data_IF_995593547758
#
_entry.id   IF_995593547758
#
_cell.length_a   1.000
_cell.length_b   1.000
_cell.length_c   1.000
_cell.angle_alpha   90.00
_cell.angle_beta   90.00
_cell.angle_gamma   90.00
#
_symmetry.space_group_name_H-M   'P 1'
#
loop_
_entity.id
_entity.type
_entity.pdbx_description
1 polymer ?
#
# COMPACT_ATOMS: atom_id res chain seq x y z
N UNK A 1 -15.41 13.95 -62.36
CA UNK A 1 -16.36 14.40 -61.20
C UNK A 1 -16.36 13.74 -59.81
N UNK A 2 -15.85 13.96 -59.18
CA UNK A 2 -15.72 12.88 -57.79
C UNK A 2 -17.05 12.92 -56.81
N UNK A 3 -17.58 11.86 -56.59
CA UNK A 3 -19.22 11.34 -56.22
C UNK A 3 -18.37 11.46 -54.24
N UNK A 4 -19.15 12.07 -53.90
CA UNK A 4 -19.17 12.55 -52.11
C UNK A 4 -19.17 11.36 -51.25
N UNK A 5 -18.43 11.15 -50.76
CA UNK A 5 -18.53 9.97 -49.41
C UNK A 5 -18.92 10.42 -48.22
N UNK A 6 -20.36 10.13 -47.77
CA UNK A 6 -21.24 10.59 -46.07
C UNK A 6 -20.40 10.82 -45.45
N UNK A 7 -20.30 12.18 -44.60
CA UNK A 7 -20.36 11.89 -42.72
C UNK A 7 -21.64 10.99 -42.03
N UNK A 8 -20.85 9.79 -41.58
CA UNK A 8 -21.82 9.68 -40.80
C UNK A 8 -21.71 9.86 -39.43
N UNK A 9 -22.35 11.04 -39.02
CA UNK A 9 -22.47 11.61 -38.11
C UNK A 9 -23.30 10.67 -36.98
N UNK A 10 -22.15 9.65 -36.10
CA UNK A 10 -23.04 9.15 -34.61
C UNK A 10 -23.75 10.17 -33.53
N UNK A 11 -25.09 9.95 -33.30
CA UNK A 11 -25.54 10.65 -32.36
C UNK A 11 -24.64 10.42 -31.10
N UNK A 12 -24.02 11.65 -30.07
CA UNK A 12 -23.80 11.07 -28.95
C UNK A 12 -24.58 10.55 -27.72
N UNK A 13 -23.83 9.34 -27.03
CA UNK A 13 -24.38 8.88 -26.34
C UNK A 13 -24.72 9.59 -25.19
N UNK A 14 -26.18 9.52 -24.63
CA UNK A 14 -26.49 10.10 -23.65
C UNK A 14 -25.64 9.63 -22.04
N UNK A 15 -25.08 10.60 -21.53
CA UNK A 15 -24.94 9.93 -19.81
C UNK A 15 -25.58 10.51 -19.36
N UNK A 16 -26.78 9.34 -18.48
CA UNK A 16 -27.48 9.52 -17.65
C UNK A 16 -26.87 10.27 -16.45
N UNK A 17 -27.36 11.50 -15.66
CA UNK A 17 -26.94 11.70 -14.39
C UNK A 17 -27.72 11.66 -13.98
N UNK A 18 -27.61 10.49 -12.75
CA UNK A 18 -28.69 10.60 -11.53
C UNK A 18 -28.53 11.32 -10.58
N UNK A 19 -29.53 12.17 -10.73
CA UNK A 19 -29.86 13.38 -9.35
C UNK A 19 -30.66 12.69 -7.97
N UNK A 20 -30.03 12.70 -7.18
CA UNK A 20 -30.18 12.12 -5.91
C UNK A 20 -30.50 13.80 -4.82
N UNK A 21 -32.10 14.00 -4.35
CA UNK A 21 -32.55 14.65 -3.75
C UNK A 21 -31.47 14.65 -2.44
N UNK A 22 -31.29 16.31 -2.11
CA UNK A 22 -30.63 16.57 -1.13
C UNK A 22 -30.61 16.65 0.42
N UNK A 23 -32.30 15.34 0.64
CA UNK A 23 -32.83 15.51 1.70
C UNK A 23 -32.33 14.39 2.84
N UNK A 24 -31.26 13.75 2.38
CA UNK A 24 -30.63 12.44 3.24
C UNK A 24 -29.60 13.14 3.54
N UNK A 25 -29.68 14.12 4.50
CA UNK A 25 -28.96 14.66 5.65
C UNK A 25 -29.56 14.33 7.01
N UNK A 26 -29.23 13.47 7.75
CA UNK A 26 -29.62 13.18 9.30
C UNK A 26 -28.83 14.07 9.96
N UNK A 27 -29.78 15.67 10.34
CA UNK A 27 -29.12 16.61 11.40
C UNK A 27 -28.77 16.54 12.60
N UNK A 28 -27.68 16.73 12.83
CA UNK A 28 -27.50 17.15 14.83
C UNK A 28 -27.72 16.20 15.47
N UNK A 29 -27.02 15.11 16.06
CA UNK A 29 -27.20 14.68 17.33
C UNK A 29 -25.60 15.27 18.08
N UNK A 30 -26.10 16.48 18.80
CA UNK A 30 -25.36 16.84 19.65
C UNK A 30 -25.16 16.08 20.96
N UNK A 31 -24.22 15.89 21.51
CA UNK A 31 -24.10 14.74 22.86
C UNK A 31 -24.52 15.90 24.03
N UNK A 32 -25.94 16.03 24.62
CA UNK A 32 -26.25 16.87 25.90
C UNK A 32 -24.93 16.91 27.24
N UNK A 33 -24.49 18.17 27.29
CA UNK A 33 -23.45 18.47 28.37
C UNK A 33 -23.85 18.12 29.31
N UNK A 34 -23.59 16.92 30.50
CA UNK A 34 -24.11 17.00 31.80
C UNK A 34 -24.01 18.13 32.76
N UNK A 35 -25.18 18.77 33.13
CA UNK A 35 -25.47 19.45 34.56
C UNK A 35 -24.46 18.93 35.45
N UNK A 36 -23.34 19.83 36.14
CA UNK A 36 -23.12 19.59 37.55
C UNK A 36 -22.04 18.22 37.66
N UNK A 37 -20.80 18.90 38.24
CA UNK A 37 -19.99 18.79 39.27
C UNK A 37 -18.63 19.82 39.31
N UNK A 38 -19.66 20.73 40.13
CA UNK A 38 -18.69 21.90 40.67
C UNK A 38 -18.25 21.74 41.90
N UNK A 39 -16.90 21.08 42.19
CA UNK A 39 -15.90 20.95 43.48
C UNK A 39 -16.15 22.04 43.89
N UNK A 40 -16.29 22.69 45.38
CA UNK A 40 -15.79 23.54 45.50
C UNK A 40 -14.59 23.67 45.71
N UNK A 41 -13.61 24.77 45.71
CA UNK A 41 -11.74 24.79 45.66
C UNK A 41 -10.98 24.33 44.64
N UNK A 42 -11.67 24.18 43.45
CA UNK A 42 -10.09 24.04 41.63
C UNK A 42 -11.10 25.07 41.18
N UNK A 43 -10.02 26.12 41.22
CA UNK A 43 -9.78 27.03 39.52
C UNK A 43 -9.02 26.46 38.45
N UNK A 44 -9.82 26.71 37.29
CA UNK A 44 -8.27 26.64 36.11
C UNK A 44 -7.54 27.67 36.15
N UNK A 45 -6.53 27.06 36.21
CA UNK A 45 -4.95 27.75 35.53
C UNK A 45 -4.62 27.24 34.58
N UNK A 46 -4.79 28.41 33.20
CA UNK A 46 -4.13 28.21 32.27
C UNK A 46 -2.72 27.73 32.08
N UNK A 47 -2.43 26.75 32.14
CA UNK A 47 -0.65 26.69 31.91
C UNK A 47 -0.61 27.27 30.30
N UNK A 48 0.25 28.31 30.56
CA UNK A 48 0.80 29.15 29.33
C UNK A 48 2.49 28.11 29.88
N UNK A 49 2.64 27.63 29.30
CA UNK A 49 4.13 26.42 29.50
C UNK A 49 5.10 27.52 28.64
N UNK A 50 5.48 28.80 29.38
CA UNK A 50 6.42 29.99 28.80
C UNK A 50 6.31 31.38 28.93
N UNK A 51 5.93 31.79 30.02
CA UNK A 51 6.03 32.91 30.16
C UNK A 51 6.83 33.36 32.04
N UNK A 52 8.15 33.11 31.90
CA UNK A 52 8.38 33.73 33.47
C UNK A 52 9.70 34.54 32.49
N UNK A 53 10.05 35.57 32.85
CA UNK A 53 10.22 36.65 33.80
C UNK A 53 9.98 38.15 33.41
N UNK A 54 10.15 38.86 34.20
CA UNK A 54 9.90 40.44 33.61
C UNK A 54 11.15 41.20 33.39
N UNK A 55 11.80 42.11 32.52
CA UNK A 55 12.88 42.44 31.83
C UNK A 55 11.98 44.00 31.79
N UNK A 56 12.72 44.82 32.50
CA UNK A 56 12.56 46.43 32.36
C UNK A 56 13.39 46.67 30.93
N UNK A 57 12.51 47.82 30.08
CA UNK A 57 12.41 48.19 29.09
C UNK A 57 13.62 49.14 29.19
N UNK A 58 15.44 49.01 28.84
CA UNK A 58 15.54 50.69 28.42
C UNK A 58 15.40 50.76 26.98
N UNK A 59 16.26 52.58 26.45
CA UNK A 59 15.76 52.92 25.31
C UNK A 59 16.73 52.14 24.36
N UNK A 60 16.89 52.19 23.00
CA UNK A 60 17.48 51.82 21.49
C UNK A 60 19.15 52.41 21.82
N UNK A 61 19.90 50.99 21.40
CA UNK A 61 21.07 51.54 20.49
C UNK A 61 21.04 50.26 19.48
N UNK A 62 21.79 50.90 17.95
CA UNK A 62 21.38 50.58 16.89
C UNK A 62 21.75 49.14 16.68
N UNK A 63 21.24 48.76 16.04
CA UNK A 63 21.41 47.53 15.00
C UNK A 63 22.78 47.55 13.87
N UNK A 64 24.14 46.93 13.92
CA UNK A 64 24.71 46.79 12.88
C UNK A 64 24.12 45.73 12.07
N UNK A 65 24.30 45.44 10.77
CA UNK A 65 23.64 45.02 9.83
C UNK A 65 24.35 43.53 9.78
N UNK A 66 23.77 41.91 11.01
CA UNK A 66 24.21 40.70 10.18
C UNK A 66 23.91 40.02 8.84
N UNK A 67 24.31 39.83 8.16
CA UNK A 67 24.32 39.06 7.05
C UNK A 67 24.34 37.65 7.83
N UNK A 68 23.05 36.96 7.11
CA UNK A 68 23.10 35.14 7.72
C UNK A 68 23.72 34.74 6.85
N UNK A 69 25.11 33.82 7.02
CA UNK A 69 25.56 32.86 6.53
C UNK A 69 25.01 31.48 6.29
N UNK A 70 24.64 31.52 4.67
CA UNK A 70 23.62 30.00 4.71
C UNK A 70 24.44 28.93 5.04
N UNK A 71 24.35 28.48 6.03
CA UNK A 71 24.13 26.94 6.34
C UNK A 71 23.82 26.00 5.58
N UNK A 72 24.31 24.79 5.46
CA UNK A 72 24.04 24.34 4.40
C UNK A 72 22.73 23.50 4.74
N UNK A 73 21.37 23.57 4.56
CA UNK A 73 20.07 22.52 4.79
C UNK A 73 20.37 21.67 4.99
N UNK A 74 20.30 20.81 6.40
CA UNK A 74 20.28 19.40 6.57
C UNK A 74 19.53 18.81 5.16
N UNK A 75 19.51 17.30 5.08
CA UNK A 75 18.31 16.98 3.87
C UNK A 75 17.26 16.55 4.89
N UNK A 76 16.81 17.33 4.80
CA UNK A 76 14.89 17.16 4.57
C UNK A 76 14.82 15.56 4.88
N UNK A 77 13.35 15.32 6.11
CA UNK A 77 12.20 14.39 5.86
C UNK A 77 12.76 13.34 5.26
N UNK A 78 12.40 12.04 5.75
CA UNK A 78 12.22 11.02 4.83
C UNK A 78 10.61 10.80 4.30
N UNK A 79 10.83 11.22 2.77
CA UNK A 79 9.92 11.25 2.05
C UNK A 79 9.41 9.68 2.20
N UNK A 80 7.76 9.21 2.64
CA UNK A 80 7.72 7.95 2.82
C UNK A 80 7.78 7.56 1.29
N UNK A 81 9.04 7.02 0.98
CA UNK A 81 9.10 5.84 -0.40
C UNK A 81 7.95 5.16 -0.64
N UNK A 82 7.44 5.47 -1.71
CA UNK A 82 5.60 5.37 -1.45
C UNK A 82 5.40 3.53 -2.43
N UNK A 83 4.79 2.77 -1.62
CA UNK A 83 4.19 1.68 -2.26
C UNK A 83 3.94 1.81 -3.13
N UNK A 84 4.31 1.65 -4.50
CA UNK A 84 3.89 1.53 -5.43
C UNK A 84 3.37 -0.18 -6.26
N UNK A 85 2.31 -0.33 -6.69
CA UNK A 85 1.54 -1.45 -7.44
C UNK A 85 1.34 -1.42 -8.86
N UNK A 86 2.49 -1.81 -9.44
CA UNK A 86 2.32 -1.58 -10.87
C UNK A 86 1.70 -2.74 -11.79
N UNK A 87 0.84 -2.86 -13.13
CA UNK A 87 0.45 -3.84 -13.49
C UNK A 87 0.59 -4.35 -14.90
N UNK A 88 0.58 -4.83 -15.53
CA UNK A 88 1.02 -5.21 -16.97
C UNK A 88 0.29 -6.63 -17.58
N UNK A 89 -0.54 -6.11 -18.65
CA UNK A 89 -0.65 -7.65 -19.35
C UNK A 89 0.53 -7.77 -20.33
N UNK A 90 1.04 -9.05 -20.98
CA UNK A 90 1.26 -9.59 -22.45
C UNK A 90 0.53 -10.08 -23.02
N UNK A 91 0.33 -9.40 -23.84
CA UNK A 91 -0.92 -9.86 -24.93
C UNK A 91 -0.09 -11.53 -25.52
N UNK A 92 1.75 -11.67 -25.68
CA UNK A 92 1.79 -12.74 -26.57
C UNK A 92 2.01 -14.09 -25.13
N UNK A 93 2.17 -13.86 -24.41
CA UNK A 93 2.16 -14.97 -23.15
C UNK A 93 0.77 -15.09 -22.56
N UNK A 94 -0.58 -14.43 -22.70
CA UNK A 94 -1.71 -14.08 -22.32
C UNK A 94 -1.38 -13.77 -20.35
N UNK A 95 -0.30 -13.18 -20.12
CA UNK A 95 0.48 -13.12 -18.73
C UNK A 95 -0.27 -11.75 -18.24
N UNK A 96 -1.21 -11.77 -16.65
CA UNK A 96 -0.99 -10.67 -16.08
C UNK A 96 -0.19 -10.35 -14.85
N UNK A 97 0.58 -9.27 -15.07
CA UNK A 97 1.83 -9.33 -14.22
C UNK A 97 1.22 -7.89 -13.24
N UNK A 98 1.60 -8.50 -11.60
CA UNK A 98 1.06 -6.85 -10.38
C UNK A 98 2.52 -7.45 -10.23
N UNK A 99 3.13 -5.81 -9.75
CA UNK A 99 3.99 -5.93 -9.36
C UNK A 99 4.11 -4.70 -8.00
N UNK A 100 4.13 -5.14 -6.77
CA UNK A 100 4.20 -4.45 -5.73
C UNK A 100 5.69 -4.50 -5.02
N UNK A 101 5.58 -2.69 -5.39
CA UNK A 101 7.23 -2.33 -4.63
C UNK A 101 6.98 -2.13 -2.75
N UNK A 102 8.01 -3.11 -2.14
CA UNK A 102 8.34 -2.68 -0.75
C UNK A 102 9.30 -1.88 0.05
N UNK A 103 8.87 -1.02 0.61
CA UNK A 103 10.33 -0.28 0.78
C UNK A 103 10.90 -2.08 2.44
N UNK A 104 12.43 -1.27 2.07
CA UNK A 104 13.08 -2.54 2.88
C UNK A 104 13.26 -2.11 4.36
N UNK A 105 12.57 -0.71 4.99
CA UNK A 105 12.66 -0.27 6.61
C UNK A 105 11.66 -1.56 7.06
N UNK A 106 10.36 -1.88 6.13
CA UNK A 106 9.14 -3.06 6.22
C UNK A 106 9.78 -3.90 7.24
N UNK A 107 11.08 -4.54 6.47
CA UNK A 107 11.92 -5.54 6.91
C UNK A 107 12.22 -5.51 8.68
N UNK A 108 12.33 -4.80 8.59
CA UNK A 108 13.44 -4.25 10.43
C UNK A 108 12.20 -3.57 11.16
N UNK A 109 10.85 -3.61 10.75
CA UNK A 109 9.59 -2.91 11.43
C UNK A 109 9.19 -4.25 12.50
N UNK A 110 8.76 -3.61 13.59
CA UNK A 110 7.77 -4.47 14.25
C UNK A 110 6.46 -4.49 13.99
N UNK A 111 6.45 -4.96 12.92
CA UNK A 111 4.80 -5.04 11.95
C UNK A 111 4.70 -6.85 11.80
N UNK A 112 3.70 -7.06 12.24
CA UNK A 112 3.37 -8.78 11.53
C UNK A 112 3.16 -9.06 10.30
N UNK A 113 2.58 -7.95 9.34
CA UNK A 113 1.89 -8.02 8.02
C UNK A 113 2.16 -7.13 7.14
N UNK A 114 2.70 -7.14 6.25
CA UNK A 114 2.54 -5.67 5.37
C UNK A 114 1.36 -6.50 4.26
N UNK A 115 0.88 -5.46 3.46
CA UNK A 115 -0.48 -5.50 2.52
C UNK A 115 -0.27 -4.55 1.68
N UNK A 116 -0.07 -5.21 0.21
CA UNK A 116 -0.40 -4.63 -1.02
C UNK A 116 -1.42 -3.27 -1.05
N UNK A 117 -1.70 -1.97 -2.01
CA UNK A 117 -2.88 -1.54 -2.47
C UNK A 117 -3.73 -2.95 -3.04
N UNK A 118 -4.88 -2.49 -2.75
CA UNK A 118 -5.59 -3.16 -3.84
C UNK A 118 -5.65 -3.52 -4.77
N UNK A 119 -6.14 -4.60 -5.51
CA UNK A 119 -6.07 -4.42 -7.50
C UNK A 119 -6.95 -5.70 -7.38
N UNK A 120 -7.84 -5.19 -8.70
CA UNK A 120 -8.93 -5.73 -9.74
C UNK A 120 -8.51 -7.21 -10.58
N UNK A 121 -8.96 -8.29 -10.23
CA UNK A 121 -9.12 -9.33 -11.35
C UNK A 121 -10.13 -9.67 -12.17
N UNK A 122 -10.43 -9.40 -12.88
CA UNK A 122 -11.50 -9.51 -14.36
C UNK A 122 -12.20 -11.34 -14.00
N UNK A 123 -12.61 -11.55 -13.72
CA UNK A 123 -13.74 -13.15 -13.72
C UNK A 123 -15.00 -13.03 -14.76
N UNK A 124 -15.31 -14.24 -15.03
CA UNK A 124 -16.46 -14.70 -15.58
C UNK A 124 -17.87 -14.13 -14.91
N UNK A 125 -17.79 -13.86 -13.97
CA UNK A 125 -18.87 -13.43 -12.56
C UNK A 125 -18.53 -12.10 -11.99
N UNK A 126 -17.34 -11.63 -12.94
CA UNK A 126 -17.20 -10.26 -12.45
C UNK A 126 -15.89 -9.64 -12.04
N UNK A 127 -15.57 -8.42 -11.58
CA UNK A 127 -14.41 -8.26 -11.18
C UNK A 127 -14.25 -8.44 -9.31
N UNK A 128 -13.22 -9.05 -8.87
CA UNK A 128 -13.21 -9.09 -7.90
C UNK A 128 -11.48 -8.53 -7.43
N UNK A 129 -12.10 -8.05 -6.36
CA UNK A 129 -10.40 -7.50 -5.46
C UNK A 129 -10.00 -8.83 -4.84
N UNK A 130 -8.35 -8.06 -4.75
CA UNK A 130 -7.16 -9.00 -4.37
C UNK A 130 -5.97 -8.07 -3.55
N UNK A 131 -5.38 -8.64 -2.54
CA UNK A 131 -4.39 -7.70 -1.60
C UNK A 131 -3.68 -9.16 -1.71
N UNK A 132 -1.91 -8.49 -2.00
CA UNK A 132 -0.62 -9.13 -1.73
C UNK A 132 -0.50 -9.00 -0.31
N UNK A 133 0.05 -10.54 0.40
CA UNK A 133 0.25 -10.17 1.90
C UNK A 133 1.42 -10.75 2.12
N UNK A 134 2.62 -9.84 2.94
CA UNK A 134 3.89 -10.07 3.42
C UNK A 134 3.59 -10.89 4.88
N UNK A 135 3.63 -12.02 5.06
CA UNK A 135 4.22 -12.09 6.56
C UNK A 135 5.75 -13.06 7.15
N UNK A 136 6.03 -12.03 7.80
CA UNK A 136 7.25 -12.65 8.34
C UNK A 136 7.24 -14.00 9.51
N UNK A 137 8.42 -14.74 8.95
CA UNK A 137 8.47 -15.72 9.40
C UNK A 137 8.46 -16.23 11.03
N UNK A 138 7.30 -17.06 11.34
CA UNK A 138 7.14 -17.05 12.80
C UNK A 138 8.38 -17.95 13.45
N UNK A 139 9.41 -17.19 14.08
CA UNK A 139 10.54 -18.14 14.99
C UNK A 139 10.10 -18.34 16.18
N UNK A 140 9.22 -17.75 16.64
CA UNK A 140 8.76 -18.60 18.05
C UNK A 140 6.94 -18.18 18.26
N UNK A 141 6.44 -19.45 18.84
CA UNK A 141 4.93 -18.72 19.27
C UNK A 141 4.87 -18.07 20.53
N UNK A 142 5.59 -17.43 20.97
CA UNK A 142 5.46 -16.93 21.86
C UNK A 142 5.36 -14.90 21.33
N UNK A 143 4.75 -14.15 22.35
CA UNK A 143 4.22 -13.18 21.86
C UNK A 143 5.30 -12.27 21.74
N UNK A 144 5.41 -11.87 20.42
CA UNK A 144 6.10 -11.38 19.29
C UNK A 144 7.56 -11.96 18.24
N UNK A 145 7.41 -13.54 18.05
CA UNK A 145 7.57 -14.21 17.65
C UNK A 145 7.44 -14.28 15.72
N UNK A 146 6.37 -13.62 15.19
CA UNK A 146 6.04 -12.96 14.46
C UNK A 146 6.18 -11.84 13.70
N UNK A 147 7.14 -11.12 13.59
CA UNK A 147 7.12 -9.68 13.58
C UNK A 147 8.28 -9.51 12.22
N UNK A 148 8.57 -8.61 11.36
CA UNK A 148 9.37 -8.51 10.49
C UNK A 148 10.81 -8.50 11.03
N UNK A 149 11.46 -7.46 11.95
CA UNK A 149 12.18 -7.45 12.71
C UNK A 149 12.90 -8.57 13.44
N UNK A 150 11.71 -9.57 14.04
CA UNK A 150 12.40 -10.84 14.88
C UNK A 150 12.57 -11.95 13.22
N UNK A 151 11.86 -12.16 12.21
CA UNK A 151 11.67 -12.99 11.09
C UNK A 151 13.37 -12.58 10.59
N UNK A 152 14.25 -12.03 10.42
CA UNK A 152 15.42 -11.90 10.11
C UNK A 152 15.47 -11.41 8.65
N UNK A 153 14.14 -10.91 8.10
CA UNK A 153 13.89 -10.38 7.27
C UNK A 153 13.27 -11.88 6.13
N UNK A 154 13.07 -12.99 6.89
CA UNK A 154 12.32 -13.99 6.17
C UNK A 154 11.06 -14.07 6.11
N UNK A 155 9.97 -14.33 5.20
CA UNK A 155 8.71 -15.23 5.54
C UNK A 155 8.36 -15.10 4.40
N UNK A 156 7.02 -15.19 4.21
CA UNK A 156 6.08 -16.12 3.23
C UNK A 156 5.65 -14.67 2.28
N UNK A 157 4.77 -15.01 0.95
CA UNK A 157 3.84 -13.90 0.72
C UNK A 157 2.84 -14.96 0.04
N UNK A 158 1.44 -14.44 0.38
CA UNK A 158 0.58 -14.98 0.00
C UNK A 158 -0.49 -13.91 -0.50
N UNK A 159 -1.41 -14.53 -1.42
CA UNK A 159 -2.48 -13.85 -2.34
C UNK A 159 -3.72 -14.11 -1.26
N UNK A 160 -4.63 -12.82 -1.19
CA UNK A 160 -5.91 -12.90 -0.41
C UNK A 160 -7.11 -12.04 -1.23
N UNK A 161 -8.15 -13.41 -1.35
CA UNK A 161 -9.38 -12.49 -2.14
C UNK A 161 -10.39 -11.84 -1.00
N UNK A 162 -10.66 -10.44 -1.68
CA UNK A 162 -11.53 -9.98 -0.53
C UNK A 162 -13.03 -9.95 -0.89
N UNK A 163 -13.52 -11.00 -1.65
CA UNK A 163 -14.27 -11.18 -2.38
C UNK A 163 -15.50 -11.64 -0.65
N UNK A 164 -17.07 -11.68 -0.63
CA UNK A 164 -17.80 -12.04 0.32
C UNK A 164 -17.81 -13.67 -0.62
N UNK A 165 -18.26 -14.56 0.51
CA UNK A 165 -17.91 -16.29 0.20
C UNK A 165 -19.39 -16.61 -0.78
N UNK A 166 -20.56 -15.59 -0.71
CA UNK A 166 -21.59 -15.43 -1.21
C UNK A 166 -21.76 -15.58 -2.78
N UNK A 167 -20.57 -14.61 -3.08
CA UNK A 167 -20.53 -13.90 -4.86
C UNK A 167 -19.48 -14.77 -5.48
N UNK A 168 -18.65 -16.23 -4.39
CA UNK A 168 -17.63 -17.09 -5.37
C UNK A 168 -17.79 -18.08 -5.80
N UNK A 169 -18.61 -18.34 -6.66
CA UNK A 169 -18.94 -18.97 -7.70
C UNK A 169 -17.85 -19.71 -8.84
N UNK A 170 -16.88 -20.29 -7.79
CA UNK A 170 -15.55 -20.98 -8.22
C UNK A 170 -14.44 -20.32 -8.98
N UNK A 171 -13.88 -19.98 -7.60
CA UNK A 171 -12.73 -18.21 -8.61
C UNK A 171 -11.45 -19.32 -7.90
N UNK A 172 -11.27 -20.11 -9.28
CA UNK A 172 -10.13 -21.21 -9.05
C UNK A 172 -8.96 -20.06 -9.94
N UNK A 173 -7.85 -19.75 -9.55
CA UNK A 173 -6.72 -19.07 -10.45
C UNK A 173 -5.18 -20.00 -10.39
N UNK A 174 -4.90 -19.58 -11.25
CA UNK A 174 -3.63 -20.37 -11.25
C UNK A 174 -2.39 -19.18 -11.29
N UNK A 175 -1.29 -18.96 -10.27
CA UNK A 175 -0.35 -18.26 -10.26
C UNK A 175 0.93 -18.56 -9.91
N UNK A 176 1.84 -17.54 -10.33
CA UNK A 176 2.92 -17.83 -9.76
C UNK A 176 3.49 -16.59 -8.80
N UNK A 177 4.31 -16.30 -8.28
CA UNK A 177 4.81 -15.68 -7.15
C UNK A 177 6.07 -15.44 -7.08
N UNK A 178 7.07 -14.29 -7.29
CA UNK A 178 8.31 -13.64 -7.67
C UNK A 178 8.56 -12.74 -6.47
N UNK A 179 10.08 -12.44 -5.95
CA UNK A 179 10.55 -11.87 -5.10
C UNK A 179 12.11 -11.27 -5.91
N UNK A 180 12.41 -9.81 -5.98
CA UNK A 180 13.68 -9.65 -6.51
C UNK A 180 14.05 -8.20 -6.77
N UNK A 181 14.88 -7.48 -7.12
CA UNK A 181 14.91 -5.95 -7.71
C UNK A 181 14.43 -5.67 -8.51
N UNK A 182 13.81 -4.62 -8.89
CA UNK A 182 13.23 -3.80 -9.76
C UNK A 182 14.12 -3.65 -11.00
N UNK A 183 15.19 -3.88 -10.98
CA UNK A 183 16.04 -3.92 -12.49
C UNK A 183 15.71 -4.50 -13.16
N UNK A 184 15.08 -4.56 -14.49
CA UNK A 184 14.29 -4.79 -15.66
C UNK A 184 15.51 -4.94 -16.74
N UNK A 185 16.72 -4.90 -15.70
CA UNK A 185 17.92 -4.81 -17.20
C UNK A 185 18.64 -6.23 -17.65
N UNK A 186 18.73 -6.51 -18.48
CA UNK A 186 19.74 -7.52 -19.04
C UNK A 186 21.23 -7.15 -18.65
N UNK A 187 21.23 -7.36 -17.40
CA UNK A 187 22.38 -7.54 -17.22
C UNK A 187 22.76 -8.44 -16.09
N UNK A 188 23.45 -9.38 -16.67
CA UNK A 188 23.75 -11.01 -16.36
C UNK A 188 24.84 -11.06 -15.15
N UNK A 189 24.97 -9.86 -14.38
CA UNK A 189 26.23 -9.65 -13.49
C UNK A 189 25.41 -9.40 -12.10
N UNK A 190 24.86 -9.11 -11.98
CA UNK A 190 23.91 -8.90 -10.59
C UNK A 190 23.06 -9.69 -9.87
N UNK A 191 23.51 -10.39 -9.10
CA UNK A 191 22.80 -11.90 -8.63
C UNK A 191 21.05 -11.81 -7.89
N UNK A 192 20.47 -10.57 -8.18
CA UNK A 192 19.53 -10.13 -7.59
C UNK A 192 18.16 -10.24 -8.28
N UNK A 193 18.42 -11.36 -9.75
CA UNK A 193 17.16 -11.53 -10.30
C UNK A 193 15.92 -11.68 -9.90
N UNK A 194 14.57 -11.77 -10.38
CA UNK A 194 13.73 -11.88 -9.66
C UNK A 194 13.04 -13.78 -9.77
N UNK A 195 13.17 -14.42 -9.02
CA UNK A 195 13.31 -15.95 -8.75
C UNK A 195 11.40 -16.13 -8.95
N UNK A 196 11.20 -16.45 -9.82
CA UNK A 196 9.24 -16.75 -9.78
C UNK A 196 9.23 -18.49 -9.34
N UNK A 197 8.34 -18.41 -8.43
CA UNK A 197 8.15 -19.82 -7.97
C UNK A 197 6.46 -20.65 -8.42
N UNK A 198 5.89 -21.25 -8.16
CA UNK A 198 5.02 -22.14 -8.75
C UNK A 198 4.83 -22.84 -10.03
N UNK A 199 3.82 -22.77 -10.74
CA UNK A 199 2.67 -22.03 -10.62
C UNK A 199 1.96 -22.83 -9.43
N UNK A 200 0.98 -21.81 -8.92
CA UNK A 200 0.07 -22.89 -7.50
C UNK A 200 -1.23 -22.38 -8.10
N UNK A 201 -2.34 -23.59 -8.56
CA UNK A 201 -3.70 -24.07 -8.46
C UNK A 201 -4.72 -23.62 -7.17
N UNK A 202 -5.16 -22.36 -7.18
CA UNK A 202 -6.04 -22.04 -5.79
C UNK A 202 -7.36 -21.91 -6.23
N UNK A 203 -8.11 -22.18 -5.61
CA UNK A 203 -10.05 -22.05 -5.53
C UNK A 203 -10.34 -21.42 -4.07
N UNK A 204 -10.43 -19.51 -4.43
CA UNK A 204 -10.42 -18.42 -3.49
C UNK A 204 -12.12 -18.86 -2.98
N UNK A 205 -12.79 -18.95 -3.60
CA UNK A 205 -14.40 -19.70 -2.77
C UNK A 205 -14.20 -20.62 -1.53
N UNK A 206 -12.82 -21.34 -1.63
CA UNK A 206 -12.58 -22.63 -0.16
C UNK A 206 -12.25 -21.78 0.57
N UNK A 207 -10.95 -21.06 -0.04
CA UNK A 207 -10.75 -20.66 1.26
C UNK A 207 -10.08 -19.07 0.22
N UNK A 208 -10.46 -17.97 1.72
CA UNK A 208 -9.74 -16.80 0.60
C UNK A 208 -7.95 -16.69 0.60
N UNK A 209 -7.53 -17.17 1.31
CA UNK A 209 -5.87 -16.55 1.20
C UNK A 209 -5.13 -18.17 0.27
N UNK A 210 -4.27 -17.59 -0.39
CA UNK A 210 -3.37 -18.86 -1.13
C UNK A 210 -2.29 -18.14 -1.08
N UNK A 211 -1.48 -19.19 -0.82
CA UNK A 211 0.65 -19.16 -0.80
C UNK A 211 1.15 -20.19 -1.93
N UNK A 212 2.35 -19.97 -1.79
CA UNK A 212 3.25 -21.17 -2.03
C UNK A 212 2.90 -21.79 -1.09
N UNK A 213 2.97 -23.59 -1.65
CA UNK A 213 3.20 -24.80 -1.01
C UNK A 213 4.11 -24.55 0.11
N UNK A 214 3.99 -25.80 1.11
CA UNK A 214 4.75 -25.68 2.07
C UNK A 214 6.66 -26.04 1.59
N UNK A 215 7.85 -25.70 2.22
CA UNK A 215 9.28 -25.97 1.32
C UNK A 215 9.35 -24.64 0.38
N UNK A 216 8.23 -24.62 -0.27
CA UNK A 216 8.58 -23.08 -1.17
C UNK A 216 8.02 -21.89 -1.14
N UNK A 217 7.21 -22.03 0.47
CA UNK A 217 6.62 -20.35 0.42
C UNK A 217 7.98 -19.65 1.35
N UNK A 218 9.01 -19.81 1.82
CA UNK A 218 9.67 -18.78 2.20
C UNK A 218 11.02 -18.63 1.49
N UNK A 219 10.90 -16.99 1.48
CA UNK A 219 11.65 -15.89 1.20
C UNK A 219 12.59 -15.45 2.23
N UNK A 220 13.92 -15.43 1.45
CA UNK A 220 14.31 -14.40 2.26
C UNK A 220 14.64 -12.79 1.56
N UNK A 221 13.64 -11.82 2.26
CA UNK A 221 13.42 -10.99 1.51
C UNK A 221 14.29 -9.70 1.51
N UNK A 222 16.28 -9.66 2.29
CA UNK A 222 17.03 -9.10 2.60
C UNK A 222 17.46 -9.19 1.56
N UNK A 223 17.59 -10.56 0.77
CA UNK A 223 18.80 -10.91 -0.61
C UNK A 223 18.10 -9.92 -1.45
N UNK A 224 17.07 -9.79 -1.69
CA UNK A 224 15.87 -9.49 -2.37
C UNK A 224 15.98 -7.98 -2.61
N UNK A 225 16.49 -7.10 -1.19
CA UNK A 225 16.58 -5.76 -1.56
C UNK A 225 17.46 -5.12 -2.34
N UNK A 226 17.05 -4.23 -3.11
CA UNK A 226 17.92 -3.29 -4.44
C UNK A 226 18.49 -2.44 -3.22
N UNK A 227 20.31 -2.05 -3.15
CA UNK A 227 20.75 -1.28 -2.17
C UNK A 227 20.70 0.22 -2.45
N UNK A 228 20.68 0.58 -3.85
CA UNK A 228 20.14 2.00 -4.08
C UNK A 228 18.79 2.48 -4.13
N UNK A 229 17.90 1.39 -4.32
CA UNK A 229 16.12 1.98 -3.87
C UNK A 229 16.10 2.02 -2.64
N UNK A 230 16.84 0.95 -1.83
CA UNK A 230 16.29 0.29 -0.81
C UNK A 230 14.88 -0.42 -0.39
N UNK A 231 14.37 -0.95 -1.42
CA UNK A 231 13.28 -1.75 -2.06
C UNK A 231 13.52 -2.84 -2.37
N UNK A 232 12.59 -3.31 -2.24
CA UNK A 232 12.28 -5.17 -3.21
C UNK A 232 10.68 -5.28 -4.09
N UNK A 233 11.07 -5.87 -5.09
CA UNK A 233 9.35 -5.75 -5.58
C UNK A 233 9.09 -7.34 -5.19
N UNK A 234 7.80 -7.30 -5.35
CA UNK A 234 7.07 -8.70 -5.33
C UNK A 234 5.94 -8.86 -6.58
N UNK A 235 6.64 -9.75 -7.53
CA UNK A 235 5.31 -9.99 -8.35
C UNK A 235 4.61 -11.51 -7.81
N UNK A 236 3.32 -11.10 -8.79
CA UNK A 236 2.48 -12.32 -8.94
C UNK A 236 2.01 -11.78 -10.87
N UNK A 237 2.26 -13.43 -10.81
CA UNK A 237 1.77 -13.76 -12.44
C UNK A 237 0.50 -14.17 -12.79
N UNK A 238 -0.67 -14.09 -12.82
CA UNK A 238 -1.82 -15.01 -13.25
C UNK A 238 -1.59 -15.91 -14.65
N UNK A 239 -1.70 -16.52 -14.78
CA UNK A 239 -1.51 -17.58 -16.00
C UNK A 239 -3.19 -17.98 -16.53
N UNK A 240 -3.81 -18.31 -15.38
CA UNK A 240 -4.94 -18.50 -15.88
C UNK A 240 -6.36 -18.61 -14.48
N UNK A 241 -7.69 -18.24 -15.07
CA UNK A 241 -8.38 -18.18 -13.99
C UNK A 241 -9.30 -16.70 -13.75
N UNK A 242 -8.36 -15.61 -14.18
CA UNK A 242 -9.17 -14.37 -14.33
C UNK A 242 -9.57 -14.60 -15.74
N UNK A 243 -10.43 -13.66 -16.49
CA UNK A 243 -11.04 -13.12 -17.80
C UNK A 243 -9.89 -11.96 -18.07
N UNK A 244 -9.92 -11.65 -19.05
CA UNK A 244 -8.94 -10.73 -19.42
C UNK A 244 -9.90 -9.02 -19.48
#
# INVERSE_FOLDING_TARGET
MPTGAAFDRQPPQMVGVLMVPAEAIPAFAVPAVAPGMCFPGCVPVPMDRFTRWPYVVPPQAQQPHFVPDAGPCGPGASEKRAQVLQRAFSVASSIYRIRWTVDARKLISTDREAVSPSFELSFFAGPVVFKMILRPRQISSERGGACFRGSRGKGTVELRCMAESDTAEKLAVTFRLGVGSSNNSNSSSNSNSMKLRGPVRHDFSEKQTSGLPPGQAEWDFRRAVDEDTQTFVVCLEILSGAAN
#
